data_IF_031246476989
#
_entry.id   IF_031246476989
#
_cell.length_a   1.000
_cell.length_b   1.000
_cell.length_c   1.000
_cell.angle_alpha   90.00
_cell.angle_beta   90.00
_cell.angle_gamma   90.00
#
_symmetry.space_group_name_H-M   'P 1'
#
loop_
_entity.id
_entity.type
_entity.pdbx_description
1 polymer ?
#
# COMPACT_ATOMS: atom_id res chain seq x y z
N UNK A 1 -52.01 -3.59 7.25
CA UNK A 1 -51.12 -3.76 6.23
C UNK A 1 -49.78 -3.97 6.23
N UNK A 2 -49.40 -5.77 6.16
CA UNK A 2 -47.77 -5.92 6.43
C UNK A 2 -46.96 -4.92 4.98
N UNK A 3 -46.20 -4.54 6.20
CA UNK A 3 -44.62 -3.82 5.18
C UNK A 3 -43.91 -5.46 4.46
N UNK A 4 -43.31 -5.35 3.70
CA UNK A 4 -42.66 -6.40 2.90
C UNK A 4 -41.15 -5.81 3.13
N UNK A 5 -40.84 -6.21 3.76
CA UNK A 5 -39.15 -5.80 3.94
C UNK A 5 -38.16 -6.35 3.12
N UNK A 6 -38.58 -7.80 2.59
CA UNK A 6 -37.72 -8.15 1.02
C UNK A 6 -37.48 -7.00 0.24
N UNK A 7 -38.30 -6.56 -0.33
CA UNK A 7 -38.79 -5.64 -1.60
C UNK A 7 -37.80 -4.74 -1.25
N UNK A 8 -37.96 -4.13 0.05
CA UNK A 8 -37.22 -2.90 0.57
C UNK A 8 -35.58 -3.31 0.81
N UNK A 9 -35.57 -4.70 1.19
CA UNK A 9 -33.57 -4.72 1.29
C UNK A 9 -33.92 -4.56 -0.04
N UNK A 10 -34.43 -5.48 -1.15
CA UNK A 10 -33.72 -5.82 -2.44
C UNK A 10 -33.37 -4.15 -3.00
N UNK A 11 -34.52 -2.95 -3.19
CA UNK A 11 -34.51 -1.91 -3.43
C UNK A 11 -32.76 -1.03 -2.52
N UNK A 12 -32.74 -1.13 -1.28
CA UNK A 12 -31.48 -0.67 -0.64
C UNK A 12 -29.96 -1.33 -1.47
N UNK A 13 -30.34 -2.26 -2.58
CA UNK A 13 -29.18 -3.15 -2.83
C UNK A 13 -29.11 -1.72 -4.57
N UNK A 14 -29.98 -1.16 -4.70
CA UNK A 14 -30.07 -0.24 -6.11
C UNK A 14 -30.05 0.89 -5.81
N UNK A 15 -30.35 1.18 -4.18
CA UNK A 15 -29.43 2.76 -4.35
C UNK A 15 -27.86 2.91 -4.14
N UNK A 16 -27.59 3.74 -5.38
CA UNK A 16 -26.13 4.53 -5.27
C UNK A 16 -25.85 5.40 -3.96
N UNK A 17 -26.24 6.24 -3.87
CA UNK A 17 -26.58 7.55 -3.04
C UNK A 17 -26.52 6.92 -1.57
N UNK A 18 -24.52 7.17 -0.77
CA UNK A 18 -24.90 6.72 0.53
C UNK A 18 -25.72 7.67 1.35
N UNK A 19 -26.51 8.85 1.36
CA UNK A 19 -27.10 9.70 2.10
C UNK A 19 -28.78 8.58 2.08
N UNK A 20 -28.84 8.27 0.62
CA UNK A 20 -30.40 7.76 0.35
C UNK A 20 -30.70 6.39 1.33
N UNK A 21 -29.59 5.81 1.55
CA UNK A 21 -29.22 4.28 1.99
C UNK A 21 -29.34 4.97 3.72
N UNK A 22 -28.60 6.09 4.22
CA UNK A 22 -28.26 6.21 5.50
C UNK A 22 -30.30 6.69 5.80
N UNK A 23 -30.77 7.58 5.13
CA UNK A 23 -32.13 8.18 5.63
C UNK A 23 -32.74 6.47 5.40
N UNK A 24 -32.67 5.84 4.81
CA UNK A 24 -33.51 4.62 5.06
C UNK A 24 -33.22 3.47 6.16
N UNK A 25 -32.15 3.54 6.52
CA UNK A 25 -31.66 2.76 7.62
C UNK A 25 -31.98 3.56 9.11
N UNK A 26 -32.10 4.94 8.74
CA UNK A 26 -32.90 5.73 10.19
C UNK A 26 -34.28 5.09 10.42
N UNK A 27 -34.81 4.57 9.53
CA UNK A 27 -36.68 4.38 9.95
C UNK A 27 -37.13 3.35 11.11
N UNK A 28 -35.82 2.08 10.58
CA UNK A 28 -36.14 1.03 11.44
C UNK A 28 -34.33 -0.32 11.81
N UNK A 29 -34.74 -0.81 12.54
CA UNK A 29 -33.60 -1.80 12.62
C UNK A 29 -33.40 -3.06 12.05
N UNK A 30 -34.64 -2.92 11.41
CA UNK A 30 -33.91 -4.18 10.36
C UNK A 30 -33.32 -3.37 8.92
N UNK A 31 -33.73 -2.36 8.14
CA UNK A 31 -33.39 -1.33 7.66
C UNK A 31 -32.18 -0.95 7.88
N UNK A 32 -31.96 -0.73 8.95
CA UNK A 32 -30.48 -0.26 10.03
C UNK A 32 -29.54 -1.17 9.57
N UNK A 33 -29.71 -2.76 9.69
CA UNK A 33 -29.28 -4.20 9.60
C UNK A 33 -28.49 -4.10 8.52
N UNK A 34 -30.05 -4.35 7.35
CA UNK A 34 -29.52 -4.39 5.85
C UNK A 34 -29.10 -3.39 5.11
N UNK A 35 -28.85 -2.00 5.82
CA UNK A 35 -28.63 -1.30 5.15
C UNK A 35 -26.99 -1.20 5.42
N UNK A 36 -26.18 -1.40 6.55
CA UNK A 36 -24.74 -1.59 6.54
C UNK A 36 -23.87 -1.84 5.52
N UNK A 37 -24.15 -3.43 4.79
CA UNK A 37 -22.96 -3.81 3.64
C UNK A 37 -23.48 -3.14 2.32
N UNK A 38 -24.22 -1.83 1.97
CA UNK A 38 -24.54 -0.90 1.05
C UNK A 38 -23.55 0.38 1.72
N UNK A 39 -23.91 0.82 2.71
CA UNK A 39 -22.91 1.94 3.24
C UNK A 39 -21.36 1.20 3.39
N UNK A 40 -20.95 0.58 3.08
CA UNK A 40 -19.37 0.12 3.06
C UNK A 40 -19.24 -0.32 2.14
N UNK A 41 -19.86 -0.24 1.15
CA UNK A 41 -19.35 -1.17 -0.32
C UNK A 41 -18.55 -0.25 -0.71
N UNK A 42 -18.83 1.41 -0.69
CA UNK A 42 -17.49 2.09 -1.31
C UNK A 42 -17.06 2.56 -0.16
N UNK A 43 -15.69 3.13 -0.70
CA UNK A 43 -14.72 3.21 0.19
C UNK A 43 -14.52 4.01 1.04
N UNK A 44 -14.32 4.10 1.94
CA UNK A 44 -13.98 5.02 3.60
C UNK A 44 -12.43 5.64 3.65
N UNK A 45 -12.90 6.63 2.93
CA UNK A 45 -11.38 7.81 3.03
C UNK A 45 -12.28 9.07 3.93
N UNK A 46 -11.97 9.12 4.93
CA UNK A 46 -12.58 10.58 5.78
C UNK A 46 -11.67 11.32 5.67
N UNK A 47 -12.12 12.42 4.98
CA UNK A 47 -10.99 14.00 4.69
C UNK A 47 -10.63 14.83 5.72
N UNK A 48 -11.91 14.86 6.72
CA UNK A 48 -11.50 16.25 7.86
C UNK A 48 -11.38 15.23 9.48
N UNK A 49 -11.03 16.11 10.03
CA UNK A 49 -11.56 15.12 11.72
C UNK A 49 -12.74 15.21 11.69
N UNK A 50 -13.44 16.12 11.65
CA UNK A 50 -14.98 15.96 11.87
C UNK A 50 -15.35 14.89 11.29
N UNK A 51 -15.38 14.58 9.79
CA UNK A 51 -15.98 12.66 9.24
C UNK A 51 -15.30 11.92 9.46
N UNK A 52 -13.63 11.84 10.25
CA UNK A 52 -13.19 10.97 10.98
C UNK A 52 -13.71 10.71 12.25
N UNK A 53 -14.11 11.35 13.23
CA UNK A 53 -14.57 11.77 14.68
C UNK A 53 -16.29 11.07 14.62
N UNK A 54 -17.13 11.48 13.94
CA UNK A 54 -18.41 10.80 13.27
C UNK A 54 -18.41 9.75 13.01
N UNK A 55 -17.05 9.05 12.13
CA UNK A 55 -16.96 7.62 11.82
C UNK A 55 -16.94 6.86 12.91
N UNK A 56 -15.86 7.11 13.67
CA UNK A 56 -15.63 6.70 14.80
C UNK A 56 -16.73 6.56 15.73
N UNK A 57 -17.36 7.27 16.24
CA UNK A 57 -18.86 7.19 17.36
C UNK A 57 -19.40 6.76 16.38
N UNK A 58 -19.81 6.13 15.25
CA UNK A 58 -20.90 5.55 14.34
C UNK A 58 -20.15 4.42 14.54
N UNK A 59 -19.06 4.17 14.33
CA UNK A 59 -18.62 1.95 14.50
C UNK A 59 -18.74 2.17 16.26
N UNK A 60 -18.42 2.59 17.45
CA UNK A 60 -18.52 2.87 18.67
C UNK A 60 -20.18 2.43 18.88
N UNK A 61 -21.32 3.24 18.40
CA UNK A 61 -22.74 3.42 18.51
C UNK A 61 -23.24 1.75 17.68
N UNK A 62 -22.68 1.45 17.12
CA UNK A 62 -23.19 0.23 16.18
C UNK A 62 -22.34 -0.94 16.79
N UNK A 63 -21.46 -0.81 17.35
CA UNK A 63 -20.80 -2.02 17.81
C UNK A 63 -19.72 -3.22 16.84
N UNK A 64 -19.40 -3.81 17.37
CA UNK A 64 -19.01 -4.76 16.61
C UNK A 64 -19.58 -5.75 14.99
N UNK A 65 -20.54 -5.58 14.72
CA UNK A 65 -21.22 -5.77 13.69
C UNK A 65 -20.61 -5.00 12.28
N UNK A 66 -20.67 -3.46 12.38
CA UNK A 66 -20.42 -2.90 11.61
C UNK A 66 -18.54 -3.26 10.84
N UNK A 67 -17.69 -3.56 11.54
CA UNK A 67 -16.19 -3.62 11.41
C UNK A 67 -16.20 -5.24 10.39
N UNK A 68 -16.80 -5.94 10.69
CA UNK A 68 -17.13 -7.15 9.15
C UNK A 68 -17.70 -6.64 8.04
N UNK A 69 -17.93 -5.40 7.68
CA UNK A 69 -18.75 -5.10 6.08
C UNK A 69 -17.49 -3.77 6.16
N UNK A 70 -16.61 -3.37 6.48
CA UNK A 70 -15.57 -2.65 6.08
C UNK A 70 -14.37 -3.68 5.11
N UNK A 71 -14.58 -2.93 3.68
CA UNK A 71 -13.56 -3.43 2.56
C UNK A 71 -12.45 -2.92 2.60
N UNK A 72 -12.86 -1.49 2.33
CA UNK A 72 -11.88 -0.69 2.14
C UNK A 72 -12.04 0.69 2.69
N UNK A 73 -10.50 0.79 3.48
CA UNK A 73 -10.51 1.92 4.50
C UNK A 73 -9.30 2.85 4.24
N UNK A 74 -9.11 3.89 3.62
CA UNK A 74 -8.39 4.92 3.68
C UNK A 74 -8.33 5.75 4.52
N UNK A 75 -7.26 6.27 5.51
CA UNK A 75 -7.03 7.54 6.25
C UNK A 75 -5.87 8.07 6.72
N UNK A 76 -5.90 9.39 6.86
CA UNK A 76 -4.69 10.55 6.74
C UNK A 76 -3.86 10.45 8.22
N UNK A 77 -2.36 10.54 7.97
CA UNK A 77 -2.13 10.44 9.33
C UNK A 77 -2.35 11.38 10.40
N UNK A 78 -2.20 12.49 9.89
CA UNK A 78 -3.15 13.60 10.34
C UNK A 78 -4.00 13.71 11.08
N UNK A 79 -4.86 12.62 10.68
CA UNK A 79 -6.43 12.50 11.37
C UNK A 79 -5.76 11.64 12.76
N UNK A 80 -4.88 11.17 13.09
CA UNK A 80 -4.44 9.94 13.75
C UNK A 80 -3.89 11.15 15.10
N UNK A 81 -2.85 12.11 14.69
CA UNK A 81 -2.82 13.08 15.65
C UNK A 81 -3.46 14.01 16.25
N UNK A 82 -4.61 14.04 15.78
CA UNK A 82 -5.88 14.73 16.03
C UNK A 82 -6.66 13.76 16.97
N UNK A 83 -6.43 12.58 16.58
CA UNK A 83 -7.57 11.68 17.61
C UNK A 83 -6.74 11.35 18.74
N UNK A 84 -5.45 10.82 18.65
CA UNK A 84 -4.98 10.62 20.04
C UNK A 84 -5.26 11.78 21.36
N UNK A 85 -4.91 13.33 20.62
CA UNK A 85 -5.80 14.25 21.35
C UNK A 85 -7.32 14.81 21.41
N UNK A 86 -7.91 13.96 21.15
CA UNK A 86 -9.70 14.13 21.00
C UNK A 86 -9.75 12.74 21.76
N UNK A 87 -9.23 11.65 21.96
CA UNK A 87 -9.79 10.41 22.38
C UNK A 87 -10.63 9.01 21.89
N UNK A 88 -10.56 10.07 20.49
CA UNK A 88 -11.43 9.29 19.09
C UNK A 88 -10.62 7.84 18.43
N UNK A 89 -8.88 7.62 18.87
CA UNK A 89 -8.25 6.87 19.27
C UNK A 89 -8.66 5.22 19.46
N UNK A 90 -9.07 5.30 20.52
CA UNK A 90 -9.12 3.86 20.66
C UNK A 90 -10.61 3.57 20.11
N UNK A 91 -11.35 3.82 20.21
CA UNK A 91 -12.28 3.79 18.91
C UNK A 91 -12.13 3.49 17.29
N UNK A 92 -11.07 3.52 16.89
CA UNK A 92 -10.88 3.92 16.04
C UNK A 92 -9.97 1.99 15.89
N UNK A 93 -9.11 2.03 17.03
CA UNK A 93 -7.86 0.96 16.77
C UNK A 93 -9.11 -0.43 17.44
N UNK A 94 -10.59 -0.54 17.91
CA UNK A 94 -11.46 -1.29 18.11
C UNK A 94 -11.70 -1.85 17.27
N UNK A 95 -11.70 -0.73 16.04
CA UNK A 95 -12.80 -1.34 14.68
C UNK A 95 -11.91 -2.14 14.18
N UNK A 96 -10.39 -2.51 14.28
CA UNK A 96 -9.86 -3.16 13.71
C UNK A 96 -9.95 -4.62 13.62
N UNK A 97 -9.84 -4.73 15.15
CA UNK A 97 -10.38 -6.02 15.79
C UNK A 97 -11.62 -6.62 15.02
N UNK A 98 -12.40 -5.89 14.24
CA UNK A 98 -13.43 -6.66 14.11
C UNK A 98 -13.78 -6.16 12.33
N UNK A 99 -12.64 -5.59 11.67
CA UNK A 99 -12.22 -5.60 10.21
C UNK A 99 -11.95 -6.63 9.62
N UNK A 100 -12.56 -7.84 9.70
CA UNK A 100 -12.08 -9.46 9.23
C UNK A 100 -12.49 -9.41 7.88
N UNK A 101 -13.28 -8.46 6.93
CA UNK A 101 -13.68 -8.38 5.73
C UNK A 101 -12.39 -6.96 4.67
N UNK A 102 -11.71 -6.41 5.79
CA UNK A 102 -10.67 -5.31 5.53
C UNK A 102 -10.09 -6.04 4.14
N UNK A 103 -10.17 -5.49 3.35
CA UNK A 103 -9.29 -5.90 1.74
C UNK A 103 -7.95 -4.94 1.60
N UNK A 104 -8.53 -3.71 1.41
CA UNK A 104 -7.96 -2.64 0.85
C UNK A 104 -7.64 -1.85 2.19
N UNK A 105 -6.34 -1.38 2.07
CA UNK A 105 -6.01 -0.29 3.45
C UNK A 105 -4.86 0.16 2.66
N UNK A 106 -5.39 1.72 2.86
CA UNK A 106 -4.55 3.35 2.77
C UNK A 106 -4.10 3.71 3.53
N UNK A 107 -2.85 3.93 3.97
CA UNK A 107 -1.97 5.05 4.41
C UNK A 107 -1.77 6.25 3.90
N UNK A 108 -2.21 7.38 3.86
CA UNK A 108 -2.05 9.13 3.38
C UNK A 108 -1.19 9.63 4.32
N UNK A 109 0.09 10.60 3.85
CA UNK A 109 -0.02 11.40 4.64
C UNK A 109 -0.16 12.68 3.66
N UNK A 110 -0.47 13.95 4.37
CA UNK A 110 -1.22 15.09 3.32
C UNK A 110 0.16 16.35 4.44
N UNK A 111 1.05 16.89 3.73
CA UNK A 111 1.78 17.74 4.36
C UNK A 111 3.25 17.62 4.74
N UNK A 112 3.65 18.48 5.14
CA UNK A 112 5.31 18.41 5.67
C UNK A 112 5.34 18.63 7.30
N UNK A 113 4.00 18.48 7.87
CA UNK A 113 3.91 18.62 9.47
C UNK A 113 4.86 17.80 10.15
N UNK A 114 5.99 18.32 11.04
CA UNK A 114 6.80 17.32 11.88
C UNK A 114 5.76 16.12 13.05
N UNK A 115 6.63 15.13 12.33
CA UNK A 115 5.98 13.42 13.41
C UNK A 115 5.50 13.81 14.42
N UNK A 116 4.42 13.23 14.54
CA UNK A 116 3.94 11.94 15.25
C UNK A 116 4.23 10.69 15.80
N UNK A 117 5.48 10.17 16.27
CA UNK A 117 5.29 8.64 15.85
C UNK A 117 4.01 8.11 15.90
N UNK A 118 3.65 7.24 14.97
CA UNK A 118 2.23 6.24 15.61
C UNK A 118 2.15 5.86 16.05
N UNK A 119 0.75 6.03 17.57
CA UNK A 119 0.91 5.21 18.39
C UNK A 119 1.18 3.50 18.56
N UNK A 120 2.16 2.76 19.73
CA UNK A 120 1.78 1.60 19.42
C UNK A 120 0.87 0.51 19.49
N UNK A 121 -0.31 1.37 19.66
CA UNK A 121 -1.65 0.52 19.69
C UNK A 121 -2.41 0.21 18.78
N UNK A 122 -1.90 1.12 17.71
CA UNK A 122 -2.52 1.16 16.72
C UNK A 122 -1.45 0.52 15.78
N UNK A 123 -0.09 0.52 15.73
CA UNK A 123 0.90 -0.08 14.90
C UNK A 123 0.38 -1.87 15.21
N UNK A 124 0.16 -2.25 16.78
CA UNK A 124 -0.11 -3.14 16.70
C UNK A 124 -1.06 -3.90 16.59
N UNK A 125 -2.38 -2.94 16.42
CA UNK A 125 -3.43 -3.19 15.72
C UNK A 125 -3.64 -3.28 13.92
N UNK A 126 -3.12 -2.90 13.70
CA UNK A 126 -2.74 -2.64 11.68
C UNK A 126 -2.07 -4.07 11.84
N UNK A 127 -1.41 -4.91 12.83
CA UNK A 127 -0.02 -6.41 12.36
C UNK A 127 -1.08 -6.97 12.57
N UNK A 128 -2.02 -6.69 13.43
CA UNK A 128 -3.00 -8.25 13.32
C UNK A 128 -4.28 -8.19 12.25
N UNK A 129 -3.99 -7.48 11.33
CA UNK A 129 -5.27 -7.74 10.09
C UNK A 129 -4.45 -8.86 9.28
N UNK A 130 -5.62 -9.76 8.86
CA UNK A 130 -5.01 -11.18 8.29
C UNK A 130 -6.06 -10.94 6.77
N UNK A 131 -7.01 -10.07 6.30
CA UNK A 131 -7.53 -9.98 5.34
C UNK A 131 -7.26 -9.53 4.30
N UNK A 132 -5.61 -8.28 4.37
CA UNK A 132 -5.43 -7.24 3.89
C UNK A 132 -4.75 -7.91 2.42
N UNK A 133 -5.44 -7.41 1.25
CA UNK A 133 -4.95 -7.44 -0.25
C UNK A 133 -4.12 -6.56 -0.67
N UNK A 134 -5.20 -5.48 -0.38
CA UNK A 134 -4.39 -4.30 -1.25
C UNK A 134 -3.58 -3.10 -0.42
N UNK A 135 -2.51 -2.80 -0.31
CA UNK A 135 -1.61 -2.43 0.95
C UNK A 135 -1.26 -0.92 0.50
N UNK A 136 -1.42 0.39 1.18
CA UNK A 136 -1.00 1.24 0.60
C UNK A 136 -0.25 2.39 2.00
N UNK A 137 0.69 2.56 1.24
CA UNK A 137 1.12 3.15 2.51
C UNK A 137 2.48 4.29 1.79
N UNK A 138 1.72 5.51 1.47
CA UNK A 138 1.97 6.87 0.73
C UNK A 138 2.67 7.72 1.46
N UNK A 139 3.76 7.90 1.55
CA UNK A 139 4.44 8.49 2.73
C UNK A 139 4.91 8.21 4.37
N UNK A 140 6.47 8.27 4.44
CA UNK A 140 6.81 7.59 5.84
C UNK A 140 6.66 6.61 6.14
N UNK A 141 6.72 5.76 5.40
CA UNK A 141 6.38 4.52 5.04
C UNK A 141 7.59 3.18 6.28
N UNK A 142 8.87 4.06 6.64
CA UNK A 142 9.61 4.04 7.57
C UNK A 142 9.09 3.74 9.40
N UNK A 143 7.90 4.40 9.47
CA UNK A 143 7.37 4.64 10.59
C UNK A 143 6.47 3.21 10.75
N UNK A 144 6.07 2.65 9.57
CA UNK A 144 5.33 1.02 9.38
C UNK A 144 6.00 -0.29 9.19
N UNK A 145 7.33 0.05 9.21
CA UNK A 145 8.46 -0.98 9.01
C UNK A 145 7.73 -2.26 9.85
N UNK A 146 7.90 -1.85 10.99
CA UNK A 146 7.13 -2.60 12.24
C UNK A 146 5.62 -3.76 12.14
N UNK A 147 4.72 -2.58 11.21
CA UNK A 147 3.68 -3.00 10.91
C UNK A 147 4.13 -4.40 9.86
N UNK A 148 4.68 -3.70 8.96
CA UNK A 148 4.86 -4.67 7.46
C UNK A 148 5.71 -6.20 7.69
N UNK A 149 6.27 -6.07 8.79
CA UNK A 149 7.39 -6.75 9.44
C UNK A 149 7.00 -7.57 10.25
N UNK A 150 5.41 -7.25 10.83
CA UNK A 150 4.48 -8.33 11.50
C UNK A 150 3.12 -8.70 10.95
N UNK A 151 2.50 -8.37 9.94
CA UNK A 151 1.64 -8.33 9.00
C UNK A 151 1.66 -9.55 8.40
N UNK A 152 0.37 -10.19 9.06
CA UNK A 152 0.40 -11.52 8.30
C UNK A 152 -0.68 -12.00 7.34
N UNK A 153 -1.24 -10.77 6.77
CA UNK A 153 -2.26 -10.67 5.40
C UNK A 153 -1.66 -10.96 3.99
N UNK A 154 -1.92 -11.84 2.88
CA UNK A 154 -1.54 -11.93 2.00
C UNK A 154 -1.39 -10.73 1.03
N UNK A 155 -0.88 -9.99 1.36
CA UNK A 155 -1.04 -8.78 0.63
C UNK A 155 -0.49 -9.69 -0.69
N UNK A 156 -1.11 -9.20 -1.71
CA UNK A 156 -1.04 -9.07 -3.23
C UNK A 156 -0.44 -7.86 -3.95
N UNK A 157 -0.99 -6.71 -3.92
CA UNK A 157 -0.82 -5.14 -4.21
C UNK A 157 0.07 -4.38 -3.09
N UNK A 158 1.50 -3.37 -3.18
CA UNK A 158 1.79 -2.72 -2.33
C UNK A 158 2.44 -1.56 -2.65
N UNK A 159 1.90 -0.62 -1.89
CA UNK A 159 2.39 0.43 -2.64
C UNK A 159 3.08 1.78 -1.54
N UNK A 160 4.69 1.07 -1.71
CA UNK A 160 5.37 1.75 -0.17
C UNK A 160 6.18 3.19 -1.03
N UNK A 161 6.17 4.24 0.27
CA UNK A 161 6.57 5.93 -0.50
C UNK A 161 7.21 5.69 1.08
N UNK A 162 8.65 5.33 0.71
CA UNK A 162 9.98 6.33 1.91
C UNK A 162 9.94 7.56 1.64
N UNK A 163 10.84 8.24 2.35
CA UNK A 163 10.81 9.72 2.67
C UNK A 163 12.49 9.68 2.98
N UNK A 164 13.09 10.69 2.07
CA UNK A 164 14.54 11.01 2.32
C UNK A 164 15.17 11.65 3.55
N UNK A 165 14.25 12.11 4.29
CA UNK A 165 15.10 12.33 5.81
C UNK A 165 15.01 11.17 7.00
N UNK A 166 15.09 9.73 6.67
CA UNK A 166 15.06 8.71 7.36
C UNK A 166 16.23 8.43 8.23
N UNK A 167 16.99 8.74 8.86
CA UNK A 167 18.32 8.41 9.59
C UNK A 167 18.30 6.68 9.61
N UNK A 168 18.87 5.98 9.05
CA UNK A 168 19.27 4.74 9.23
C UNK A 168 18.59 3.65 7.94
N UNK A 169 17.69 4.51 7.05
CA UNK A 169 17.43 3.84 5.88
C UNK A 169 18.55 3.34 4.76
N UNK A 170 19.58 3.75 4.91
CA UNK A 170 20.50 3.30 4.07
C UNK A 170 20.97 1.58 4.95
N UNK A 171 20.78 1.51 6.26
CA UNK A 171 20.92 0.16 7.04
C UNK A 171 19.96 -0.98 6.31
N UNK A 172 19.03 -0.72 6.04
CA UNK A 172 17.89 -1.77 5.94
C UNK A 172 17.44 -1.75 4.45
N UNK A 173 18.09 -3.15 3.89
CA UNK A 173 17.41 -3.54 2.39
C UNK A 173 15.77 -3.27 2.12
N UNK A 174 15.12 -2.79 1.54
CA UNK A 174 13.72 -2.80 1.47
C UNK A 174 12.70 -4.16 0.73
N UNK A 175 14.23 -5.31 0.66
CA UNK A 175 13.73 -6.45 0.51
C UNK A 175 12.89 -7.33 1.62
N UNK A 176 14.16 -6.85 2.57
CA UNK A 176 13.93 -7.18 4.09
C UNK A 176 12.72 -6.95 4.89
N UNK A 177 11.88 -5.59 4.52
CA UNK A 177 10.60 -4.84 4.58
C UNK A 177 9.45 -5.90 4.76
N UNK A 178 9.51 -6.49 3.58
CA UNK A 178 8.53 -6.83 2.67
C UNK A 178 8.86 -8.47 2.37
N UNK A 179 9.56 -8.67 3.22
CA UNK A 179 9.88 -10.74 3.03
C UNK A 179 8.49 -11.37 3.31
N UNK A 180 7.74 -10.66 4.52
CA UNK A 180 6.91 -11.81 5.00
C UNK A 180 5.79 -12.19 3.45
N UNK A 181 6.00 -11.15 2.42
CA UNK A 181 4.49 -10.92 1.60
C UNK A 181 5.28 -12.21 0.42
N UNK A 182 6.51 -12.63 0.39
CA UNK A 182 7.33 -13.17 -0.68
C UNK A 182 6.62 -14.44 -1.64
N UNK A 183 5.22 -15.21 -0.58
CA UNK A 183 4.68 -15.56 -1.25
C UNK A 183 2.87 -15.45 -1.79
N UNK A 184 2.74 -14.08 -1.54
CA UNK A 184 1.57 -13.53 -2.28
C UNK A 184 1.70 -12.36 -2.92
N UNK A 185 2.40 -11.58 -3.19
CA UNK A 185 3.29 -10.45 -3.41
C UNK A 185 2.86 -10.71 -4.99
N UNK A 186 2.16 -9.64 -5.62
CA UNK A 186 2.25 -10.00 -7.26
C UNK A 186 2.39 -8.63 -8.06
N UNK A 187 2.14 -7.44 -7.30
CA UNK A 187 2.32 -6.06 -7.41
C UNK A 187 3.23 -5.37 -6.74
N UNK A 188 4.24 -4.60 -7.42
CA UNK A 188 4.89 -3.62 -5.93
C UNK A 188 5.36 -2.13 -6.65
N UNK A 189 4.91 -1.32 -6.00
CA UNK A 189 4.96 0.30 -6.34
C UNK A 189 6.29 0.81 -5.10
N UNK A 190 7.05 0.74 -5.46
CA UNK A 190 8.28 1.14 -4.30
C UNK A 190 9.23 2.80 -4.79
N UNK A 191 8.72 4.01 -4.19
CA UNK A 191 9.69 4.68 -3.90
C UNK A 191 10.76 4.31 -2.91
N UNK A 192 12.30 4.99 -3.13
CA UNK A 192 13.00 4.50 -2.46
C UNK A 192 13.96 5.67 -2.58
N UNK A 193 14.33 6.13 -1.22
CA UNK A 193 15.52 7.17 -1.91
C UNK A 193 16.73 6.80 -1.17
N UNK A 194 17.25 5.75 -0.64
CA UNK A 194 18.66 5.42 -0.04
C UNK A 194 19.53 4.87 -1.66
N UNK A 195 20.58 4.93 -0.68
CA UNK A 195 21.57 4.31 -2.50
C UNK A 195 21.67 2.76 -1.83
N UNK A 196 21.16 1.97 -0.86
CA UNK A 196 21.32 1.12 -0.55
C UNK A 196 19.99 0.26 -0.79
N UNK A 197 19.80 0.13 -2.14
CA UNK A 197 18.67 -0.86 -2.60
C UNK A 197 19.51 -2.39 -2.61
N UNK A 198 20.51 -2.73 -3.02
CA UNK A 198 21.29 -4.31 -2.55
C UNK A 198 20.35 -4.68 -1.57
N UNK A 199 19.90 -5.92 -1.97
CA UNK A 199 19.12 -6.78 -1.19
C UNK A 199 20.26 -7.91 -1.06
N UNK A 200 20.50 -8.46 0.41
CA UNK A 200 21.16 -9.46 0.87
C UNK A 200 19.83 -10.26 -0.06
N UNK A 201 21.01 -11.38 -0.46
CA UNK A 201 20.81 -12.58 -1.76
C UNK A 201 19.69 -13.17 -0.29
N UNK A 202 18.36 -13.22 -0.69
CA UNK A 202 17.58 -13.95 0.60
C UNK A 202 16.15 -14.12 0.17
N UNK A 203 15.18 -13.09 -0.05
CA UNK A 203 14.08 -13.09 -0.34
C UNK A 203 13.51 -13.38 -2.16
N UNK A 204 12.84 -14.54 -2.34
CA UNK A 204 12.47 -14.65 -3.89
C UNK A 204 10.99 -14.05 -3.82
N UNK A 205 10.16 -13.47 -4.36
CA UNK A 205 8.38 -12.99 -5.08
C UNK A 205 8.60 -13.88 -6.39
N UNK A 206 7.83 -15.28 -5.98
CA UNK A 206 7.97 -15.93 -7.03
C UNK A 206 6.49 -15.73 -8.17
N UNK A 207 5.56 -14.75 -7.71
CA UNK A 207 4.09 -14.21 -8.15
C UNK A 207 4.47 -13.20 -8.47
N UNK A 208 5.23 -12.41 -8.10
CA UNK A 208 5.46 -10.63 -8.62
C UNK A 208 5.56 -10.95 -10.46
N UNK A 209 4.60 -9.96 -10.75
CA UNK A 209 4.76 -9.66 -12.01
C UNK A 209 4.63 -8.41 -12.88
N UNK A 210 4.27 -7.50 -11.69
CA UNK A 210 4.40 -5.80 -12.05
C UNK A 210 5.53 -4.73 -10.59
N UNK A 211 6.51 -4.24 -11.09
CA UNK A 211 7.27 -3.94 -10.47
C UNK A 211 7.31 -2.33 -11.10
N UNK A 212 6.83 -1.09 -10.13
CA UNK A 212 7.14 0.11 -10.43
C UNK A 212 8.49 0.60 -9.10
N UNK A 213 9.57 0.95 -9.93
CA UNK A 213 10.56 1.37 -8.80
C UNK A 213 10.70 3.34 -9.50
N UNK A 214 10.56 4.13 -8.01
CA UNK A 214 11.09 5.13 -8.14
C UNK A 214 12.12 5.28 -7.21
N UNK A 215 13.61 5.77 -7.85
CA UNK A 215 14.74 5.70 -7.03
C UNK A 215 15.95 6.55 -7.56
N UNK A 216 16.07 7.98 -6.57
CA UNK A 216 16.95 8.94 -7.28
C UNK A 216 18.35 8.10 -7.32
N UNK A 217 19.02 7.04 -7.05
CA UNK A 217 20.00 6.60 -7.25
C UNK A 217 19.87 5.01 -7.63
N UNK A 218 19.21 5.25 -8.89
CA UNK A 218 19.14 3.74 -10.02
C UNK A 218 20.68 3.22 -10.20
N UNK A 219 21.45 4.44 -10.60
CA UNK A 219 23.22 3.61 -10.30
C UNK A 219 23.77 2.31 -9.77
N UNK A 220 22.86 2.47 -8.62
CA UNK A 220 23.29 1.13 -7.82
C UNK A 220 22.30 0.17 -8.07
N UNK A 221 21.45 -0.13 -8.39
CA UNK A 221 20.60 -0.99 -8.94
C UNK A 221 20.92 -2.38 -10.07
N UNK A 222 21.35 -3.72 -9.17
CA UNK A 222 22.31 -4.46 -10.11
C UNK A 222 21.38 -4.98 -10.77
N UNK A 223 20.87 -5.29 -12.12
CA UNK A 223 20.21 -5.86 -12.50
C UNK A 223 20.21 -7.65 -12.25
N UNK A 224 20.87 -8.03 -11.87
CA UNK A 224 20.90 -9.76 -11.24
C UNK A 224 19.98 -9.92 -10.35
N UNK A 225 20.28 -8.47 -9.46
CA UNK A 225 18.95 -9.00 -8.03
C UNK A 225 17.48 -8.59 -8.31
N UNK A 226 17.29 -8.18 -9.23
CA UNK A 226 16.21 -7.96 -9.28
C UNK A 226 15.88 -9.11 -10.22
N UNK A 227 16.56 -9.37 -10.81
CA UNK A 227 15.80 -10.91 -11.91
C UNK A 227 16.00 -12.41 -10.53
N UNK A 228 17.25 -12.28 -9.40
CA UNK A 228 16.81 -12.84 -8.62
C UNK A 228 15.98 -13.01 -7.66
N UNK A 229 15.01 -12.07 -7.15
CA UNK A 229 13.96 -11.33 -6.59
C UNK A 229 12.91 -11.56 -6.79
N UNK A 230 12.58 -10.87 -8.42
CA UNK A 230 11.64 -11.42 -9.41
C UNK A 230 11.54 -11.76 -10.46
N UNK A 231 11.79 -13.38 -10.33
CA UNK A 231 12.29 -14.23 -11.83
C UNK A 231 11.05 -14.31 -12.44
N UNK A 232 9.53 -13.98 -12.06
CA UNK A 232 8.65 -14.00 -13.12
C UNK A 232 7.86 -12.63 -13.46
N UNK A 233 9.26 -11.52 -13.24
CA UNK A 233 8.52 -10.44 -13.59
C UNK A 233 8.49 -10.18 -15.14
N UNK A 234 7.12 -9.17 -15.49
CA UNK A 234 6.54 -9.05 -16.89
C UNK A 234 6.38 -7.50 -17.10
N UNK A 235 6.25 -6.93 -16.07
CA UNK A 235 6.34 -5.55 -16.35
C UNK A 235 7.34 -5.08 -15.31
N UNK A 236 7.64 -3.70 -16.03
CA UNK A 236 9.14 -3.16 -15.49
C UNK A 236 8.83 -1.89 -15.42
N UNK A 237 8.62 -0.78 -14.45
CA UNK A 237 8.27 0.48 -14.85
C UNK A 237 9.51 1.05 -13.81
N UNK A 238 10.43 1.99 -14.12
CA UNK A 238 10.88 3.35 -13.31
C UNK A 238 10.62 4.43 -13.77
N UNK A 239 11.04 4.78 -12.99
CA UNK A 239 10.37 6.43 -12.54
C UNK A 239 11.46 7.33 -11.93
N UNK A 240 11.64 8.46 -12.51
CA UNK A 240 13.27 9.83 -11.85
C UNK A 240 12.21 10.25 -10.77
N UNK A 241 12.96 10.08 -9.41
CA UNK A 241 12.64 11.74 -8.74
C UNK A 241 13.51 13.01 -9.74
N UNK A 242 12.40 13.69 -10.10
CA UNK A 242 12.17 15.18 -10.39
C UNK A 242 14.06 15.92 -10.16
N UNK A 243 14.23 15.53 -9.16
CA UNK A 243 14.98 16.60 -8.13
C UNK A 243 16.61 16.00 -9.07
N UNK A 244 16.76 15.07 -9.50
CA UNK A 244 18.54 14.70 -9.99
C UNK A 244 18.67 14.76 -11.47
N UNK A 245 17.51 14.84 -12.40
CA UNK A 245 17.66 14.59 -13.55
C UNK A 245 18.54 15.43 -14.21
N UNK A 246 19.74 16.02 -13.50
CA UNK A 246 20.13 17.52 -14.09
C UNK A 246 21.71 17.24 -14.47
N UNK A 247 22.03 15.84 -13.49
CA UNK A 247 23.40 15.27 -13.16
C UNK A 247 24.00 14.36 -13.25
N UNK A 248 23.27 13.68 -14.81
CA UNK A 248 23.67 12.00 -15.31
C UNK A 248 25.43 12.16 -15.80
N UNK A 249 26.10 11.72 -15.29
CA UNK A 249 27.31 11.58 -15.82
C UNK A 249 27.47 10.30 -16.48
N UNK A 250 27.73 10.12 -18.07
CA UNK A 250 27.56 9.01 -18.90
C UNK A 250 28.34 7.98 -18.38
N UNK A 251 29.50 8.20 -17.93
CA UNK A 251 31.00 7.13 -17.62
C UNK A 251 30.46 6.49 -16.41
N UNK A 252 29.84 6.60 -15.25
CA UNK A 252 29.76 5.81 -14.48
C UNK A 252 27.84 4.88 -14.82
N UNK A 253 27.46 5.84 -15.93
CA UNK A 253 26.58 4.71 -16.20
C UNK A 253 26.54 3.73 -16.98
N UNK A 254 27.61 4.25 -18.04
CA UNK A 254 28.57 2.65 -18.50
C UNK A 254 29.04 1.76 -17.96
N UNK A 255 29.71 1.71 -17.02
CA UNK A 255 30.50 1.18 -15.85
C UNK A 255 29.35 0.05 -15.53
N UNK A 256 28.17 0.73 -14.97
CA UNK A 256 26.97 -0.10 -14.30
C UNK A 256 26.53 -1.05 -15.50
N UNK A 257 25.98 -0.52 -16.87
CA UNK A 257 25.88 -1.23 -17.70
C UNK A 257 26.44 -2.29 -18.07
N UNK A 258 27.86 -2.35 -17.87
CA UNK A 258 28.69 -3.18 -18.20
C UNK A 258 28.60 -4.35 -17.33
N UNK A 259 28.09 -3.78 -16.21
CA UNK A 259 28.11 -4.67 -14.83
C UNK A 259 26.82 -5.24 -15.13
N UNK A 260 26.02 -4.70 -15.21
CA UNK A 260 24.49 -5.66 -15.56
C UNK A 260 24.52 -6.64 -16.75
N UNK A 261 24.97 -6.01 -17.87
CA UNK A 261 24.96 -7.23 -19.33
C UNK A 261 25.93 -8.22 -18.87
N UNK A 262 27.28 -8.07 -17.95
CA UNK A 262 28.16 -9.19 -18.03
C UNK A 262 27.45 -10.42 -17.03
N UNK A 263 26.18 -9.98 -16.14
CA UNK A 263 25.20 -10.37 -15.01
C UNK A 263 24.48 -11.56 -16.22
N UNK A 264 24.14 -10.74 -16.93
CA UNK A 264 23.12 -11.53 -18.30
C UNK A 264 24.15 -13.37 -18.37
N UNK A 265 25.06 -13.45 -18.43
CA UNK A 265 25.22 -14.49 -18.69
C UNK A 265 24.92 -15.62 -17.38
N UNK A 266 24.37 -14.63 -16.52
CA UNK A 266 24.19 -15.58 -15.31
C UNK A 266 22.62 -15.76 -15.05
N UNK A 267 21.85 -14.63 -14.75
CA UNK A 267 20.34 -14.96 -14.53
C UNK A 267 19.98 -13.70 -15.62
N UNK A 268 18.92 -13.67 -16.18
CA UNK A 268 17.93 -12.61 -17.23
C UNK A 268 16.11 -13.00 -16.97
N UNK A 269 15.84 -12.25 -17.03
CA UNK A 269 14.34 -12.22 -17.27
C UNK A 269 14.08 -12.71 -18.70
N UNK A 270 13.08 -14.13 -18.66
CA UNK A 270 12.63 -14.79 -20.40
C UNK A 270 12.40 -13.77 -21.12
N UNK A 271 11.26 -12.89 -20.90
CA UNK A 271 10.65 -11.80 -21.69
C UNK A 271 10.29 -10.62 -20.58
N UNK A 272 9.85 -9.46 -20.86
CA UNK A 272 8.92 -8.53 -20.26
C UNK A 272 8.02 -8.10 -21.00
N UNK A 273 6.64 -8.43 -21.05
CA UNK A 273 5.30 -7.24 -21.08
C UNK A 273 5.12 -6.36 -21.93
N UNK A 274 5.81 -5.71 -20.73
CA UNK A 274 5.96 -3.86 -20.35
C UNK A 274 7.56 -3.83 -19.86
N UNK A 275 7.76 -2.35 -20.57
CA UNK A 275 8.92 -1.73 -20.04
C UNK A 275 8.78 -0.13 -20.35
N UNK A 276 9.15 0.47 -18.84
CA UNK A 276 8.40 2.04 -19.10
C UNK A 276 9.67 2.85 -18.01
N UNK A 277 9.90 3.92 -18.77
CA UNK A 277 10.75 4.75 -18.03
C UNK A 277 11.84 5.82 -18.59
N UNK A 278 12.67 6.40 -17.55
CA UNK A 278 13.73 7.50 -18.28
C UNK A 278 14.91 6.76 -19.24
N UNK A 279 15.20 7.15 -20.69
CA UNK A 279 16.20 6.53 -21.50
C UNK A 279 17.34 5.87 -20.26
N UNK A 280 17.74 7.00 -19.40
CA UNK A 280 19.10 6.80 -18.74
C UNK A 280 18.93 5.79 -18.15
N UNK A 281 17.55 5.52 -17.22
CA UNK A 281 17.35 4.18 -16.80
C UNK A 281 17.58 2.85 -16.92
N UNK A 282 16.38 2.76 -18.46
CA UNK A 282 16.96 1.78 -19.16
C UNK A 282 18.00 1.26 -20.17
N UNK A 283 18.88 2.49 -19.97
CA UNK A 283 20.00 1.89 -20.70
C UNK A 283 20.85 1.38 -19.51
N UNK A 284 21.16 2.26 -18.20
CA UNK A 284 22.00 1.60 -17.20
C UNK A 284 21.54 -0.04 -16.85
N UNK A 285 20.38 -0.41 -16.71
CA UNK A 285 19.92 -1.50 -16.53
C UNK A 285 20.64 -2.55 -17.73
N UNK A 286 20.37 -2.52 -18.71
CA UNK A 286 20.97 -2.71 -20.05
C UNK A 286 20.50 -3.82 -19.87
N UNK A 287 18.72 -3.97 -19.96
CA UNK A 287 18.12 -4.83 -19.89
C UNK A 287 18.12 -5.65 -21.64
N UNK A 288 18.49 -7.36 -21.60
CA UNK A 288 18.88 -8.28 -22.95
C UNK A 288 18.17 -9.45 -22.71
N UNK A 289 16.71 -8.66 -22.48
CA UNK A 289 15.23 -10.06 -22.81
C UNK A 289 14.71 -9.31 -23.79
N UNK A 290 13.19 -9.98 -24.58
CA UNK A 290 12.55 -9.30 -25.34
C UNK A 290 11.68 -8.91 -24.63
N UNK A 291 11.06 -7.57 -25.14
CA UNK A 291 10.15 -7.03 -24.64
C UNK A 291 8.90 -6.78 -25.98
N UNK A 292 7.73 -7.08 -24.75
CA UNK A 292 6.89 -7.15 -26.08
C UNK A 292 6.14 -5.96 -26.63
N UNK A 293 6.14 -6.07 -27.83
CA UNK A 293 5.41 -4.56 -28.45
C UNK A 293 3.60 -4.40 -28.32
#
# INVERSE_FOLDING_TARGET
MLLNFDILIHLLGWIQIKKDVWSLMRTCRTLKFAGMPHLFRPPISPCSHEQFAAFCSFIDASGPTCGRFLREFTFRTRLFVRAQKTGTLKSFISMFEHAQQLQELGIEHLGDEMHGIPDPSLLQALGTLTGVKDLAIRSYASSFIPVLQSLQSPVVKLDLTFNECVPNLNQVAPMSIIQNFSSSLEQLSLVWYSENFAPHHGAQFLRMTELDITCPGMGLLTIDTLVYSFPNLRVLRTNSCDFWALTWDRAPGDAHRQTNLASHSRRRWESLDYLEGPLEYLYTLGIGCNVGT
#
